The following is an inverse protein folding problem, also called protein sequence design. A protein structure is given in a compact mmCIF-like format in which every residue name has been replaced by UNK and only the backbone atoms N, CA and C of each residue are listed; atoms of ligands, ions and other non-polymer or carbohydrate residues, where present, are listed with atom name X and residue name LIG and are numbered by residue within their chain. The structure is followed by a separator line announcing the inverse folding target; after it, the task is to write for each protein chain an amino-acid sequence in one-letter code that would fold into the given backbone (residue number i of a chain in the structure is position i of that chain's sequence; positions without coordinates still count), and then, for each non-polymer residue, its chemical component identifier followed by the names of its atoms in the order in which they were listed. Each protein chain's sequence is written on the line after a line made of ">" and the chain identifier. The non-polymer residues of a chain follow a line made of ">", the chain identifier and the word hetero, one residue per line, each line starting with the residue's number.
data_IF_459702944650
#
_entry.id   IF_459702944650
#
_cell.length_a   1.000
_cell.length_b   1.000
_cell.length_c   1.000
_cell.angle_alpha   90.00
_cell.angle_beta   90.00
_cell.angle_gamma   90.00
#
_symmetry.space_group_name_H-M   'P 1'
#
loop_
_entity.id
_entity.type
_entity.pdbx_description
1 polymer ?
#
# COMPACT_ATOMS: atom_id res chain seq x y z
N UNK A 1 15.53 17.14 -0.07
CA UNK A 1 15.51 15.89 0.05
C UNK A 1 15.46 14.91 -1.57
N UNK A 2 15.85 14.43 -1.80
CA UNK A 2 16.36 13.67 -2.50
C UNK A 2 15.47 12.65 -3.25
N UNK A 3 14.99 13.15 -4.14
CA UNK A 3 13.33 11.86 -4.57
C UNK A 3 13.12 12.55 -6.13
N UNK A 4 13.93 13.46 -6.56
CA UNK A 4 13.63 13.68 -7.79
C UNK A 4 13.04 14.66 -7.91
N UNK A 5 12.01 14.68 -8.76
CA UNK A 5 10.47 15.88 -8.94
C UNK A 5 9.14 15.55 -7.70
N UNK A 6 9.29 14.17 -7.22
CA UNK A 6 8.39 13.86 -6.18
C UNK A 6 8.69 14.85 -4.91
N UNK A 7 8.27 15.46 -4.44
CA UNK A 7 8.24 16.31 -3.36
C UNK A 7 6.85 15.68 -2.13
N UNK A 8 6.85 14.82 -1.41
CA UNK A 8 6.13 13.73 -0.30
C UNK A 8 5.79 14.47 0.24
N UNK A 9 6.50 15.63 0.80
CA UNK A 9 5.60 16.68 1.86
C UNK A 9 4.56 17.99 1.62
N UNK A 10 4.16 17.47 -0.02
CA UNK A 10 2.62 18.10 -0.60
C UNK A 10 1.94 17.10 -0.65
N UNK A 11 1.06 17.17 -0.24
CA UNK A 11 -0.13 16.31 0.47
C UNK A 11 -0.93 15.57 -1.38
N UNK A 12 -1.05 16.75 -2.15
CA UNK A 12 -1.60 16.97 -3.71
C UNK A 12 -1.26 15.47 -4.43
N UNK A 13 0.02 15.34 -3.89
CA UNK A 13 1.00 14.20 -4.77
C UNK A 13 1.55 12.95 -3.74
N UNK A 14 0.75 12.73 -2.92
CA UNK A 14 1.32 11.78 -1.86
C UNK A 14 0.96 10.36 -2.82
N UNK A 15 -0.42 10.50 -3.27
CA UNK A 15 -0.97 9.21 -4.06
C UNK A 15 -0.19 8.92 -5.37
N UNK A 16 0.57 9.50 -5.95
CA UNK A 16 1.14 9.48 -7.30
C UNK A 16 2.02 7.97 -7.15
N UNK A 17 3.19 7.67 -6.25
CA UNK A 17 3.43 6.51 -6.23
C UNK A 17 3.01 5.31 -6.00
N UNK A 18 1.73 5.60 -6.13
CA UNK A 18 0.59 4.67 -6.17
C UNK A 18 -0.35 4.13 -7.59
N UNK A 19 0.08 4.67 -8.54
CA UNK A 19 -0.40 5.33 -10.08
C UNK A 19 0.12 4.34 -10.90
N UNK A 20 1.62 3.31 -10.42
CA UNK A 20 1.62 2.26 -10.97
C UNK A 20 1.07 1.47 -11.37
N UNK A 21 0.34 0.98 -10.41
CA UNK A 21 -0.54 -0.01 -10.19
C UNK A 21 -1.52 0.17 -11.17
N UNK A 22 -2.25 1.16 -11.91
CA UNK A 22 -3.03 1.55 -12.84
C UNK A 22 -1.98 1.45 -14.28
N UNK A 23 -0.94 1.84 -14.36
CA UNK A 23 0.52 1.47 -15.72
C UNK A 23 0.56 0.05 -15.90
N UNK A 24 0.71 -1.03 -15.00
CA UNK A 24 0.96 -2.34 -15.34
C UNK A 24 1.82 -2.49 -14.39
N UNK A 25 2.38 -1.93 -13.85
CA UNK A 25 3.89 -2.03 -13.40
C UNK A 25 4.14 -1.68 -11.62
N UNK A 26 2.65 -2.67 -10.92
CA UNK A 26 2.85 -2.53 -9.69
C UNK A 26 3.71 -2.61 -8.39
N UNK A 27 4.95 -3.63 -9.21
CA UNK A 27 6.30 -3.52 -8.28
C UNK A 27 7.29 -2.11 -8.16
N UNK A 28 6.78 -1.01 -9.29
CA UNK A 28 7.10 0.14 -9.23
C UNK A 28 6.34 0.80 -7.60
N UNK A 29 5.41 0.57 -7.03
CA UNK A 29 4.44 1.33 -6.27
C UNK A 29 5.14 0.49 -5.28
N UNK A 30 5.46 -0.97 -5.00
CA UNK A 30 5.84 -1.62 -3.89
C UNK A 30 7.02 -1.11 -3.51
N UNK A 31 8.20 -0.99 -4.17
CA UNK A 31 9.15 -0.43 -3.90
C UNK A 31 9.69 1.53 -3.59
N UNK A 32 8.71 2.06 -4.19
CA UNK A 32 8.51 3.58 -3.94
C UNK A 32 7.86 3.45 -2.70
N UNK A 33 6.54 3.11 -2.52
CA UNK A 33 6.58 3.14 -1.17
C UNK A 33 6.84 3.10 0.20
N UNK A 34 7.57 1.75 -0.26
CA UNK A 34 8.83 0.99 0.97
C UNK A 34 10.18 2.59 1.25
N UNK A 35 10.41 3.13 -0.11
CA UNK A 35 11.60 3.65 -0.09
C UNK A 35 10.85 5.00 0.57
N UNK A 36 10.19 5.65 0.47
CA UNK A 36 9.48 6.78 0.95
C UNK A 36 9.33 6.43 2.61
N UNK A 37 8.68 5.48 2.89
CA UNK A 37 8.44 5.39 3.75
C UNK A 37 9.85 5.42 5.07
N UNK A 38 10.84 4.60 4.65
CA UNK A 38 12.43 4.44 5.16
C UNK A 38 12.94 5.76 5.07
N UNK A 39 12.88 6.78 4.14
CA UNK A 39 13.79 8.07 3.67
C UNK A 39 13.54 9.31 4.51
N UNK A 40 11.81 9.14 4.60
CA UNK A 40 11.34 10.69 4.15
C UNK A 40 10.52 10.55 5.84
N UNK A 41 10.41 9.22 6.67
CA UNK A 41 10.17 9.58 7.75
C UNK A 41 10.54 9.00 8.89
N UNK A 42 10.89 9.63 9.69
CA UNK A 42 11.60 9.51 11.01
C UNK A 42 10.99 9.93 12.64
N UNK A 43 11.48 8.61 13.45
CA UNK A 43 11.05 8.48 14.89
C UNK A 43 11.67 9.67 15.62
N UNK A 44 11.43 10.92 15.46
CA UNK A 44 11.64 12.51 15.89
C UNK A 44 10.67 13.15 15.89
N UNK A 45 10.77 14.50 16.93
CA UNK A 45 9.70 15.27 16.81
C UNK A 45 9.80 16.11 15.28
N UNK A 46 10.97 15.94 14.68
CA UNK A 46 10.78 16.62 13.41
C UNK A 46 10.61 15.29 11.86
N UNK A 47 10.16 14.35 12.35
CA UNK A 47 9.78 13.13 11.70
C UNK A 47 8.80 13.31 10.54
N UNK A 48 8.48 14.56 9.27
CA UNK A 48 7.49 14.54 8.76
C UNK A 48 8.62 15.06 7.86
N UNK A 49 8.11 15.04 6.08
CA UNK A 49 9.10 15.72 5.36
C UNK A 49 8.67 16.96 4.69
N UNK A 50 7.72 17.54 5.66
CA UNK A 50 6.56 18.60 5.19
C UNK A 50 5.53 18.79 6.59
N UNK A 51 4.66 19.28 5.85
CA UNK A 51 3.27 19.77 7.09
C UNK A 51 3.14 18.49 7.34
N UNK A 52 2.16 18.08 8.58
CA UNK A 52 1.02 17.08 8.69
C UNK A 52 -0.17 17.18 8.27
N UNK A 53 -0.77 18.33 8.17
CA UNK A 53 -1.86 18.87 7.55
C UNK A 53 -2.98 17.98 7.88
N UNK A 54 -3.49 18.41 9.21
CA UNK A 54 -4.31 17.48 9.89
C UNK A 54 -4.60 16.49 10.05
N UNK A 55 -3.81 15.10 9.47
CA UNK A 55 -3.63 13.87 9.36
C UNK A 55 -3.44 13.15 8.92
N UNK A 56 -3.21 14.24 7.41
CA UNK A 56 -3.04 13.52 5.52
C UNK A 56 -1.68 12.89 6.24
N UNK A 57 -0.50 13.66 6.32
CA UNK A 57 0.94 12.86 6.16
C UNK A 57 0.74 11.88 7.19
N UNK A 58 0.38 11.35 8.50
CA UNK A 58 0.11 10.22 9.73
C UNK A 58 -0.46 9.23 8.71
N UNK A 59 -1.75 9.48 8.47
CA UNK A 59 -2.38 8.74 7.89
C UNK A 59 -1.71 8.03 6.61
N UNK A 60 -1.03 8.43 5.87
CA UNK A 60 -0.61 7.93 4.23
C UNK A 60 0.85 7.19 4.84
N UNK A 61 1.27 7.74 6.00
CA UNK A 61 2.01 6.20 6.61
C UNK A 61 1.52 5.21 7.23
N UNK A 62 0.88 5.05 7.89
CA UNK A 62 0.08 4.37 8.91
C UNK A 62 -0.53 3.42 7.38
N UNK A 63 -1.55 3.63 6.76
CA UNK A 63 -2.41 3.15 5.61
C UNK A 63 -1.24 2.49 4.89
N UNK A 64 -0.16 3.02 4.52
CA UNK A 64 1.11 2.09 3.20
C UNK A 64 1.93 1.64 4.52
N UNK A 65 2.25 1.43 5.79
CA UNK A 65 3.02 0.51 6.29
C UNK A 65 2.21 -0.68 6.63
N UNK A 66 0.45 -0.67 6.77
CA UNK A 66 -0.41 -1.64 6.05
C UNK A 66 -0.47 -2.47 5.24
N UNK A 67 0.29 -1.54 3.95
CA UNK A 67 0.04 -2.28 2.86
C UNK A 67 -0.85 -1.90 1.78
N UNK A 68 -2.00 -0.60 1.82
CA UNK A 68 -2.50 -0.25 0.66
C UNK A 68 -2.78 1.39 0.95
N UNK A 69 -3.54 1.84 0.81
CA UNK A 69 -3.63 3.32 0.75
C UNK A 69 -4.80 4.07 -0.16
N UNK A 70 -5.88 4.82 0.04
CA UNK A 70 -7.10 4.87 -0.62
C UNK A 70 -6.81 6.36 -1.45
N UNK A 71 -6.26 5.46 -3.00
CA UNK A 71 -5.64 6.88 -3.45
C UNK A 71 -6.71 7.78 -3.85
N UNK A 72 -7.95 7.12 -3.85
CA UNK A 72 -9.15 8.18 -5.07
C UNK A 72 -10.39 8.28 -3.91
N UNK A 73 -10.72 9.26 -3.34
CA UNK A 73 -11.93 9.69 -2.30
C UNK A 73 -13.05 9.39 -3.44
N UNK A 74 -13.89 8.65 -2.83
CA UNK A 74 -14.96 8.28 -3.81
C UNK A 74 -15.27 6.98 -4.14
N UNK A 75 -14.47 6.12 -4.30
CA UNK A 75 -14.19 4.63 -4.57
C UNK A 75 -13.95 3.83 -3.23
N UNK A 76 -14.61 2.65 -3.27
CA UNK A 76 -14.44 1.85 -1.95
C UNK A 76 -12.68 1.38 -2.32
N UNK A 77 -12.30 1.23 -3.11
CA UNK A 77 -10.68 1.05 -2.75
C UNK A 77 -9.79 1.28 -2.76
N UNK A 78 -8.96 0.46 -1.80
CA UNK A 78 -7.42 0.56 -1.36
C UNK A 78 -6.30 0.21 -2.45
N UNK A 79 -5.51 0.67 -2.67
CA UNK A 79 -4.44 0.24 -3.52
C UNK A 79 -3.52 -0.54 -3.02
N UNK A 80 -2.75 -1.37 -3.57
CA UNK A 80 -1.93 -2.06 -2.89
C UNK A 80 -0.23 -1.19 -3.42
N UNK A 81 0.25 -1.15 -1.69
CA UNK A 81 1.43 -0.74 -1.72
C UNK A 81 2.45 -1.90 -1.38
N UNK A 82 3.02 -1.77 0.18
CA UNK A 82 3.71 -3.11 0.15
C UNK A 82 3.87 -2.89 1.73
N UNK A 83 3.69 -3.83 2.67
CA UNK A 83 3.83 -3.40 3.91
C UNK A 83 4.63 -3.50 4.56
N UNK A 84 5.23 -2.51 5.55
CA UNK A 84 6.12 -2.45 6.63
C UNK A 84 6.61 -3.73 7.46
N UNK A 85 5.65 -3.76 8.45
CA UNK A 85 5.65 -4.74 9.22
C UNK A 85 5.68 -5.91 9.11
N UNK A 86 5.90 -6.95 9.79
CA UNK A 86 6.08 -8.72 9.71
C UNK A 86 4.48 -8.93 9.90
N UNK A 87 3.89 -8.30 10.90
CA UNK A 87 2.39 -8.65 11.21
C UNK A 87 2.10 -7.38 11.61
N UNK A 88 0.51 -6.98 11.13
CA UNK A 88 -0.40 -6.14 11.78
C UNK A 88 -1.66 -7.11 11.83
N UNK A 89 -2.47 -6.15 13.18
CA UNK A 89 -3.74 -6.47 13.56
C UNK A 89 -4.57 -5.38 13.88
N UNK A 90 -5.44 -4.83 13.23
CA UNK A 90 -6.74 -3.84 13.13
C UNK A 90 -7.87 -4.47 14.12
N UNK A 91 -8.60 -4.35 14.91
CA UNK A 91 -9.66 -4.94 15.60
C UNK A 91 -10.50 -3.40 15.05
N UNK A 92 -11.90 -3.73 14.54
CA UNK A 92 -13.00 -2.95 13.55
C UNK A 92 -13.86 -2.66 14.75
N UNK A 93 -14.75 -1.31 14.75
CA UNK A 93 -15.70 -1.06 15.45
C UNK A 93 -16.97 -1.72 15.27
N UNK A 94 -17.35 -2.65 14.06
CA UNK A 94 -17.95 -3.71 14.38
C UNK A 94 -17.46 -5.23 14.98
N UNK A 95 -16.42 -4.84 15.74
CA UNK A 95 -16.18 -6.34 16.36
C UNK A 95 -15.35 -7.25 15.44
N UNK A 96 -15.23 -6.62 14.62
CA UNK A 96 -14.51 -7.80 13.21
C UNK A 96 -12.84 -7.34 13.34
N UNK A 97 -12.05 -8.21 12.63
CA UNK A 97 -10.48 -8.04 12.69
C UNK A 97 -10.32 -8.41 11.45
N UNK A 98 -8.85 -7.49 10.73
CA UNK A 98 -7.87 -7.80 9.73
C UNK A 98 -6.87 -8.20 10.61
N UNK A 99 -6.57 -9.26 9.98
CA UNK A 99 -4.82 -9.70 10.42
C UNK A 99 -4.07 -9.39 9.10
N UNK A 100 -2.95 -8.99 9.09
CA UNK A 100 -2.09 -8.60 8.14
C UNK A 100 -1.19 -9.64 8.41
N UNK A 101 -0.20 -10.25 7.31
CA UNK A 101 0.66 -10.99 8.18
C UNK A 101 1.30 -11.12 6.58
N UNK A 102 2.92 -10.80 7.09
CA UNK A 102 3.72 -10.52 5.20
C UNK A 102 5.26 -11.42 5.62
N UNK A 103 5.14 -12.49 5.26
CA UNK A 103 6.23 -13.67 5.68
C UNK A 103 7.52 -13.50 4.02
N UNK A 104 8.74 -13.03 5.51
CA UNK A 104 10.03 -12.93 4.46
C UNK A 104 9.88 -11.29 4.47
N UNK A 105 9.22 -10.51 4.94
CA UNK A 105 9.69 -8.79 5.38
C UNK A 105 10.46 -8.82 5.90
N UNK A 106 11.61 -8.25 5.13
CA UNK A 106 12.94 -7.83 5.39
C UNK A 106 13.09 -6.12 5.12
N UNK A 107 14.31 -5.62 5.05
CA UNK A 107 14.66 -3.98 4.48
C UNK A 107 14.44 -3.97 3.28
N UNK A 108 14.93 -5.47 2.87
CA UNK A 108 15.77 -5.50 0.86
C UNK A 108 14.74 -6.52 0.46
N UNK A 109 13.53 -6.93 1.42
CA UNK A 109 12.34 -7.66 0.17
C UNK A 109 10.68 -7.17 0.41
N UNK A 110 10.67 -5.87 -0.79
CA UNK A 110 9.93 -4.85 -0.44
C UNK A 110 8.29 -5.12 -1.57
N UNK A 111 9.18 -6.39 -2.40
CA UNK A 111 8.27 -6.73 -3.33
C UNK A 111 7.43 -7.90 -2.87
N UNK A 112 6.17 -8.04 -3.23
CA UNK A 112 4.74 -8.96 -3.02
C UNK A 112 5.12 -9.89 -4.24
N UNK A 113 5.65 -10.97 -3.61
CA UNK A 113 5.64 -12.48 -4.48
C UNK A 113 4.79 -12.96 -4.87
N UNK A 114 3.84 -13.04 -3.78
CA UNK A 114 2.32 -13.35 -3.84
C UNK A 114 1.15 -13.21 -2.85
N UNK A 115 -0.01 -13.22 -2.77
CA UNK A 115 -0.88 -12.87 -1.78
C UNK A 115 -2.22 -13.53 -1.53
N UNK A 116 -2.42 -13.86 -0.69
CA UNK A 116 -3.86 -14.36 -0.08
C UNK A 116 -4.58 -13.62 -0.05
N UNK A 117 -5.78 -13.92 0.15
CA UNK A 117 -6.91 -13.34 1.13
C UNK A 117 -8.10 -14.61 1.82
N UNK A 118 -8.06 -14.67 3.02
CA UNK A 118 -9.01 -15.80 3.69
C UNK A 118 -8.49 -17.23 2.93
N UNK A 119 -6.91 -17.18 2.64
CA UNK A 119 -6.84 -18.55 2.40
C UNK A 119 -6.70 -18.29 0.65
N UNK A 120 -7.26 -17.78 0.15
CA UNK A 120 -7.13 -17.85 -1.37
C UNK A 120 -6.41 -16.62 -1.89
N UNK A 121 -6.05 -17.54 -3.49
CA UNK A 121 -4.80 -16.59 -3.82
C UNK A 121 -5.29 -15.45 -4.80
N UNK A 122 -5.00 -14.13 -4.59
CA UNK A 122 -5.25 -13.12 -4.73
C UNK A 122 -4.54 -12.07 -5.81
N UNK A 123 -4.43 -11.75 -6.44
CA UNK A 123 -3.96 -11.13 -7.45
C UNK A 123 -3.69 -9.88 -8.06
N UNK A 124 -5.24 -9.19 -7.69
CA UNK A 124 -5.41 -7.64 -7.68
C UNK A 124 -4.74 -6.70 -6.88
N UNK A 125 -4.90 -5.79 -7.53
CA UNK A 125 -4.27 -4.47 -7.04
C UNK A 125 -4.45 -3.77 -6.33
N UNK A 126 -5.17 -3.80 -5.64
CA UNK A 126 -6.62 -3.03 -4.61
C UNK A 126 -7.32 -4.01 -4.03
N UNK A 127 -7.60 -3.50 -2.69
CA UNK A 127 -8.68 -4.33 -1.89
C UNK A 127 -10.03 -2.94 -1.56
N UNK A 128 -11.20 -4.21 -1.31
CA UNK A 128 -12.10 -2.61 -1.20
C UNK A 128 -12.53 -2.76 0.17
N UNK A 129 -13.35 -1.99 0.51
CA UNK A 129 -13.74 -1.53 1.93
C UNK A 129 -14.99 -2.68 2.52
N UNK A 130 -15.50 -3.10 1.62
CA UNK A 130 -16.49 -3.96 2.03
C UNK A 130 -15.51 -5.24 2.22
N UNK A 131 -14.58 -5.90 1.89
CA UNK A 131 -14.36 -6.91 1.92
C UNK A 131 -13.52 -6.75 3.45
N UNK A 132 -12.55 -5.47 3.51
CA UNK A 132 -12.09 -5.50 4.78
C UNK A 132 -12.82 -5.19 6.10
N UNK A 133 -14.01 -4.38 5.95
CA UNK A 133 -15.08 -4.57 7.17
C UNK A 133 -15.74 -5.86 7.31
N UNK A 134 -15.88 -6.52 6.52
CA UNK A 134 -16.24 -8.25 6.75
C UNK A 134 -14.94 -8.96 7.95
N UNK A 135 -14.01 -8.38 8.00
CA UNK A 135 -13.03 -9.18 8.66
C UNK A 135 -11.82 -9.69 7.34
N UNK A 136 -10.74 -9.74 7.23
CA UNK A 136 -9.81 -10.31 6.52
C UNK A 136 -8.74 -10.70 7.35
N UNK A 137 -7.96 -12.33 6.48
CA UNK A 137 -6.84 -12.54 7.28
C UNK A 137 -5.74 -12.64 5.91
N UNK A 138 -5.30 -11.30 5.66
CA UNK A 138 -4.38 -10.52 4.32
C UNK A 138 -3.13 -11.24 4.78
N UNK A 139 -2.40 -12.25 4.03
CA UNK A 139 -1.09 -13.34 3.90
C UNK A 139 -0.81 -12.44 2.64
N UNK A 140 0.86 -11.68 2.65
CA UNK A 140 1.32 -11.28 1.91
C UNK A 140 2.92 -12.61 1.68
N UNK A 141 3.60 -13.13 0.98
CA UNK A 141 4.82 -13.67 0.55
C UNK A 141 5.99 -12.75 -0.35
N UNK A 142 6.36 -12.22 0.57
CA UNK A 142 7.86 -11.08 0.30
C UNK A 142 8.92 -11.43 -0.12
N UNK A 143 9.38 -10.56 -1.01
CA UNK A 143 10.35 -10.76 -2.35
C UNK A 143 12.01 -9.76 -2.41
N UNK A 144 12.50 -10.14 -2.38
CA UNK A 144 13.82 -9.23 -2.81
C UNK A 144 13.91 -8.66 -4.41
N UNK A 145 13.40 -9.89 -5.28
CA UNK A 145 12.96 -9.58 -6.61
C UNK A 145 11.35 -8.82 -6.97
N UNK A 146 11.21 -8.12 -7.51
CA UNK A 146 9.87 -7.88 -8.55
C UNK A 146 9.12 -9.04 -9.15
N UNK A 147 8.29 -9.28 -8.85
CA UNK A 147 7.38 -10.05 -9.47
C UNK A 147 6.87 -9.61 -10.70
N UNK A 148 7.00 -9.45 -11.73
CA UNK A 148 6.75 -8.47 -12.44
C UNK A 148 5.19 -9.51 -13.82
N UNK A 149 4.77 -10.74 -13.27
CA UNK A 149 3.44 -11.30 -13.75
C UNK A 149 2.57 -11.37 -13.23
N UNK A 150 2.42 -10.66 -11.85
CA UNK A 150 1.33 -10.46 -10.81
C UNK A 150 1.52 -9.01 -10.74
N UNK A 151 -0.15 -8.98 -11.26
CA UNK A 151 -1.34 -8.00 -10.94
C UNK A 151 -1.14 -6.86 -12.19
N UNK A 152 -1.03 -8.08 -13.11
CA UNK A 152 -0.65 -7.22 -14.92
C UNK A 152 -1.74 -7.32 -15.67
N UNK A 153 -3.08 -8.00 -15.32
CA UNK A 153 -4.20 -8.71 -16.42
C UNK A 153 -5.20 -7.40 -15.97
N UNK A 154 -6.29 -7.18 -16.94
CA UNK A 154 -7.08 -5.91 -16.48
C UNK A 154 -7.92 -5.84 -15.21
N UNK A 155 -8.09 -7.20 -15.14
CA UNK A 155 -9.06 -7.78 -13.62
C UNK A 155 -8.13 -7.13 -12.24
N UNK A 156 -7.40 -7.13 -12.69
CA UNK A 156 -6.39 -6.93 -11.22
C UNK A 156 -5.66 -5.34 -11.11
N UNK A 157 -6.41 -4.63 -12.11
CA UNK A 157 -6.15 -3.13 -12.59
C UNK A 157 -7.28 -2.38 -11.41
N UNK A 158 -6.95 -1.70 -10.38
CA UNK A 158 -7.81 -0.80 -10.01
C UNK A 158 -8.86 -0.09 -10.67
N UNK A 159 -9.85 0.36 -10.25
CA UNK A 159 -10.86 1.60 -11.53
C UNK A 159 -9.95 2.94 -11.67
N UNK A 160 -10.67 2.65 -12.79
CA UNK A 160 -10.15 3.99 -13.31
C UNK A 160 -11.02 4.25 -14.62
N UNK A 161 -11.56 5.86 -14.67
CA UNK A 161 -12.15 6.39 -15.78
C UNK A 161 -12.05 5.84 -17.14
N UNK A 162 -10.57 5.79 -17.16
CA UNK A 162 -10.30 5.76 -18.68
C UNK A 162 -9.95 4.43 -18.98
N UNK A 163 -10.76 3.20 -18.35
CA UNK A 163 -11.30 2.14 -18.92
C UNK A 163 -12.83 1.90 -18.97
N UNK A 164 -13.55 3.36 -19.05
CA UNK A 164 -14.92 3.17 -19.24
C UNK A 164 -14.81 4.26 -21.00
#
# INVERSE_FOLDING_TARGET
>A
MNMGQYAHGNQPIQHMVYLYNYSGEPWKAQYRVREIMNKLYTATPDGYCGDEDNGQTSAWYVFSALGFYPVCPGTDEYILGTPLFKSAKLHLENGKTITIKAENNQADNCYIKDMKINGKSYSRNYLTHDQLMKGANIQFQMSSKPNKQRGITEKDVPYSLSFE
#
